data_IF_428042024054
#
_entry.id   IF_428042024054
#
_cell.length_a   1.000
_cell.length_b   1.000
_cell.length_c   1.000
_cell.angle_alpha   90.00
_cell.angle_beta   90.00
_cell.angle_gamma   90.00
#
_symmetry.space_group_name_H-M   'P 1'
#
loop_
_entity.id
_entity.type
_entity.pdbx_description
1 polymer ?
#
# COMPACT_ATOMS: atom_id res chain seq x y z
N UNK A 1 -13.14 -11.64 -0.48
CA UNK A 1 -14.02 -10.20 -0.03
C UNK A 1 -12.70 -9.16 -0.76
N UNK A 2 -13.61 -8.13 -1.23
CA UNK A 2 -12.57 -6.59 -1.87
C UNK A 2 -11.39 -6.75 -0.70
N UNK A 3 -10.40 -5.94 -1.81
CA UNK A 3 -9.41 -5.61 -0.21
C UNK A 3 -9.93 -4.68 -0.09
N UNK A 4 -10.59 -4.01 0.22
CA UNK A 4 -11.34 -2.67 0.69
C UNK A 4 -10.86 -1.54 -0.37
N UNK A 5 -9.98 -1.84 -1.24
CA UNK A 5 -9.28 -0.68 -2.49
C UNK A 5 -10.24 -0.08 -3.09
N UNK A 6 -11.41 -1.21 -4.10
CA UNK A 6 -11.65 -0.22 -4.91
C UNK A 6 -13.17 0.12 -5.01
N UNK A 7 -13.30 1.29 -5.40
CA UNK A 7 -14.50 2.53 -5.09
C UNK A 7 -16.16 1.53 -6.06
N UNK A 8 -16.60 1.22 -5.97
CA UNK A 8 -17.84 0.81 -6.72
C UNK A 8 -19.08 2.34 -6.86
N UNK A 9 -19.19 2.63 -8.31
CA UNK A 9 -20.11 3.68 -8.67
C UNK A 9 -21.02 3.13 -8.95
N UNK A 10 -21.90 3.68 -7.78
CA UNK A 10 -23.20 3.41 -7.84
C UNK A 10 -24.46 4.25 -8.63
N UNK A 11 -25.46 3.98 -9.31
CA UNK A 11 -26.67 4.69 -10.07
C UNK A 11 -27.59 4.47 -9.18
N UNK A 12 -28.20 5.59 -8.98
CA UNK A 12 -29.85 5.48 -8.46
C UNK A 12 -30.67 6.51 -9.28
N UNK A 13 -32.26 6.88 -9.02
CA UNK A 13 -32.82 7.74 -9.44
C UNK A 13 -32.41 9.06 -8.92
N UNK A 14 -31.29 9.03 -7.73
CA UNK A 14 -31.13 10.58 -7.31
C UNK A 14 -29.95 11.21 -7.78
N UNK A 15 -28.92 10.32 -8.47
CA UNK A 15 -27.53 10.33 -8.62
C UNK A 15 -26.70 8.73 -9.51
N UNK A 16 -25.78 9.84 -10.63
CA UNK A 16 -24.84 8.66 -11.18
C UNK A 16 -23.60 8.58 -10.79
N UNK A 17 -22.97 8.00 -10.12
CA UNK A 17 -21.87 8.35 -10.23
C UNK A 17 -20.84 7.42 -11.13
N UNK A 18 -21.55 6.84 -11.72
CA UNK A 18 -20.38 6.95 -13.10
C UNK A 18 -20.41 8.06 -14.00
N UNK A 19 -21.60 9.09 -13.73
CA UNK A 19 -21.15 10.01 -14.97
C UNK A 19 -20.82 11.35 -14.01
N UNK A 20 -21.32 11.26 -12.54
CA UNK A 20 -21.03 12.36 -11.64
C UNK A 20 -21.86 13.66 -12.00
N UNK A 21 -23.26 12.96 -12.08
CA UNK A 21 -24.53 13.41 -12.28
C UNK A 21 -25.27 13.28 -11.06
N UNK A 22 -26.47 14.24 -10.60
CA UNK A 22 -26.81 14.37 -9.93
C UNK A 22 -28.45 14.95 -10.59
N UNK A 23 -29.90 14.10 -10.26
CA UNK A 23 -30.69 14.10 -10.96
C UNK A 23 -31.51 15.29 -9.69
N UNK A 24 -32.65 16.09 -10.35
CA UNK A 24 -33.49 16.65 -9.67
C UNK A 24 -34.50 15.87 -8.79
N UNK A 25 -34.88 15.46 -7.79
CA UNK A 25 -36.15 14.68 -7.23
C UNK A 25 -37.26 16.04 -8.12
N UNK A 26 -37.96 15.60 -8.55
CA UNK A 26 -38.82 16.18 -8.87
C UNK A 26 -39.88 16.31 -7.19
N UNK A 27 -40.17 17.89 -6.65
CA UNK A 27 -40.77 17.46 -5.60
C UNK A 27 -42.52 17.64 -5.90
N UNK A 28 -43.50 16.79 -5.13
CA UNK A 28 -44.51 17.04 -5.77
C UNK A 28 -44.85 18.23 -5.62
N UNK A 29 -45.19 19.01 -6.86
CA UNK A 29 -45.96 20.44 -6.29
C UNK A 29 -46.96 20.54 -5.88
N UNK A 30 -46.98 20.33 -4.35
CA UNK A 30 -48.35 20.39 -3.41
C UNK A 30 -47.67 21.56 -2.55
N UNK A 31 -47.16 22.57 -2.94
CA UNK A 31 -47.30 23.62 -1.96
C UNK A 31 -46.91 25.63 -3.00
N UNK A 32 -48.12 25.86 -2.05
CA UNK A 32 -48.48 27.46 -2.72
C UNK A 32 -47.19 28.24 -2.39
N UNK A 33 -46.82 28.97 -3.07
CA UNK A 33 -45.90 30.33 -3.78
C UNK A 33 -45.87 31.35 -2.41
N UNK A 34 -44.70 31.37 -1.72
CA UNK A 34 -44.28 32.63 -0.57
C UNK A 34 -43.13 33.01 -1.10
N UNK A 35 -43.05 34.17 -1.79
CA UNK A 35 -41.76 35.33 -1.76
C UNK A 35 -40.27 35.25 -1.65
N UNK A 36 -39.38 35.94 -2.02
CA UNK A 36 -38.46 35.95 -2.57
C UNK A 36 -37.58 36.26 -1.13
N UNK A 37 -36.00 34.93 -0.71
CA UNK A 37 -35.42 35.47 -0.02
C UNK A 37 -34.44 35.14 -0.42
N UNK A 38 -33.10 36.31 -0.23
CA UNK A 38 -31.55 36.40 -0.91
C UNK A 38 -31.09 35.20 -0.93
N UNK A 39 -29.79 34.61 -2.07
CA UNK A 39 -29.49 34.01 -1.85
C UNK A 39 -27.57 33.80 -1.14
N UNK A 40 -27.25 33.41 0.35
CA UNK A 40 -26.45 33.56 0.77
C UNK A 40 -25.48 32.67 0.03
N UNK A 41 -24.20 33.68 -0.11
CA UNK A 41 -23.10 33.21 -0.79
C UNK A 41 -22.12 31.88 0.28
N UNK A 42 -22.61 30.78 -0.43
CA UNK A 42 -21.01 29.64 0.20
C UNK A 42 -20.11 29.60 -0.79
N UNK A 43 -19.31 30.09 -0.14
CA UNK A 43 -17.55 30.52 -0.58
C UNK A 43 -17.28 28.73 -0.89
N UNK A 44 -16.86 28.55 -1.94
CA UNK A 44 -15.89 27.50 -2.26
C UNK A 44 -15.14 28.22 -3.19
N UNK A 45 -13.88 28.13 -2.81
CA UNK A 45 -12.73 28.72 -4.24
C UNK A 45 -12.24 27.19 -4.69
N UNK A 46 -11.99 27.06 -5.90
CA UNK A 46 -11.16 26.72 -6.55
C UNK A 46 -10.62 25.48 -7.08
N UNK A 47 -11.11 24.41 -8.31
CA UNK A 47 -10.32 23.94 -9.47
C UNK A 47 -11.18 23.43 -10.17
N UNK A 48 -11.16 23.87 -11.71
CA UNK A 48 -11.69 22.91 -12.25
C UNK A 48 -12.96 22.79 -12.82
N UNK A 49 -12.95 24.34 -14.38
CA UNK A 49 -13.80 24.47 -14.85
C UNK A 49 -13.91 23.84 -16.03
N UNK A 50 -15.00 22.14 -15.44
CA UNK A 50 -15.12 21.54 -16.40
C UNK A 50 -17.02 21.19 -16.06
N UNK A 51 -17.65 21.66 -17.20
CA UNK A 51 -19.22 21.75 -17.55
C UNK A 51 -20.15 21.63 -16.53
N UNK A 52 -20.22 22.70 -15.48
CA UNK A 52 -21.44 22.64 -14.54
C UNK A 52 -22.54 23.14 -15.34
N UNK A 53 -22.30 23.46 -16.74
CA UNK A 53 -23.52 24.56 -17.39
C UNK A 53 -24.18 23.66 -18.17
N UNK A 54 -24.72 22.42 -18.30
CA UNK A 54 -25.25 21.87 -19.48
C UNK A 54 -26.64 21.78 -19.26
N UNK A 55 -26.67 21.08 -17.79
CA UNK A 55 -28.18 19.73 -17.49
C UNK A 55 -28.75 20.32 -16.03
N UNK A 56 -29.55 21.40 -16.06
CA UNK A 56 -30.72 21.68 -14.88
C UNK A 56 -31.98 20.74 -15.33
N UNK A 57 -31.66 19.63 -16.22
CA UNK A 57 -33.35 19.10 -16.61
C UNK A 57 -33.08 17.70 -17.31
N UNK A 58 -32.42 17.16 -16.83
CA UNK A 58 -32.63 15.76 -16.97
C UNK A 58 -32.70 14.68 -15.65
N UNK A 59 -33.93 14.22 -16.23
CA UNK A 59 -34.36 12.91 -15.35
C UNK A 59 -33.75 11.53 -15.77
N UNK A 60 -33.75 10.66 -14.58
CA UNK A 60 -33.09 9.70 -14.61
C UNK A 60 -33.56 8.85 -15.58
N UNK A 61 -33.99 8.94 -15.95
CA UNK A 61 -34.30 7.84 -17.04
C UNK A 61 -34.25 8.49 -18.90
N UNK A 62 -34.06 9.75 -19.33
CA UNK A 62 -33.60 10.77 -20.17
C UNK A 62 -31.78 10.26 -19.93
N UNK A 63 -31.14 10.11 -18.85
CA UNK A 63 -29.90 9.96 -18.40
C UNK A 63 -29.35 8.52 -19.04
N UNK A 64 -29.79 7.64 -18.33
CA UNK A 64 -29.45 6.16 -18.67
C UNK A 64 -29.73 5.82 -20.24
N UNK A 65 -30.43 6.82 -21.28
CA UNK A 65 -30.08 6.51 -22.66
C UNK A 65 -29.34 6.94 -23.30
N UNK A 66 -28.17 7.91 -22.74
CA UNK A 66 -27.45 8.42 -23.40
C UNK A 66 -26.29 7.73 -23.98
N UNK A 67 -25.62 7.82 -24.63
CA UNK A 67 -24.38 6.97 -25.40
C UNK A 67 -23.59 7.41 -24.92
N UNK A 68 -22.81 8.89 -23.97
CA UNK A 68 -22.04 8.63 -23.14
C UNK A 68 -22.33 7.60 -22.14
N UNK A 69 -23.71 7.74 -21.84
CA UNK A 69 -24.16 7.12 -20.09
C UNK A 69 -23.09 5.27 -20.63
N UNK A 70 -23.93 5.27 -21.95
CA UNK A 70 -23.60 3.48 -22.13
C UNK A 70 -22.16 3.37 -22.47
N UNK A 71 -21.25 4.45 -22.96
CA UNK A 71 -19.66 3.73 -23.36
C UNK A 71 -19.09 4.03 -22.00
N UNK A 72 -19.43 4.88 -20.73
CA UNK A 72 -19.17 5.00 -19.40
C UNK A 72 -19.18 3.78 -18.73
N UNK A 73 -20.61 3.03 -18.96
CA UNK A 73 -21.21 1.58 -18.39
C UNK A 73 -20.00 0.16 -19.12
N UNK A 74 -19.88 0.32 -19.93
CA UNK A 74 -19.17 -0.73 -20.99
C UNK A 74 -17.65 -0.26 -20.31
N UNK A 75 -17.16 0.84 -20.45
CA UNK A 75 -15.41 1.22 -20.21
C UNK A 75 -15.38 0.75 -18.21
N UNK A 76 -16.48 1.13 -17.25
CA UNK A 76 -16.48 0.95 -16.20
C UNK A 76 -16.61 -0.75 -15.56
N UNK A 77 -17.40 -1.61 -16.76
CA UNK A 77 -17.67 -2.85 -16.37
C UNK A 77 -16.22 -3.44 -16.97
N UNK A 78 -15.62 -3.28 -17.92
CA UNK A 78 -14.28 -3.28 -18.13
C UNK A 78 -12.98 -3.22 -16.82
N UNK A 79 -13.20 -1.98 -16.81
CA UNK A 79 -12.24 -1.44 -16.05
C UNK A 79 -12.70 -2.62 -14.35
N UNK A 80 -13.64 -2.48 -13.78
CA UNK A 80 -14.33 -3.19 -12.98
C UNK A 80 -13.66 -4.78 -12.70
N UNK A 81 -13.85 -5.51 -13.95
CA UNK A 81 -13.36 -6.98 -14.19
C UNK A 81 -12.08 -7.05 -14.06
N UNK A 82 -10.87 -5.83 -14.78
CA UNK A 82 -9.66 -5.64 -14.87
C UNK A 82 -9.28 -5.63 -13.13
N UNK A 83 -9.61 -5.06 -12.92
CA UNK A 83 -9.47 -4.80 -11.17
C UNK A 83 -9.71 -5.86 -10.41
N UNK A 84 -10.45 -6.53 -10.20
CA UNK A 84 -10.88 -7.72 -9.86
C UNK A 84 -9.82 -9.15 -10.44
N UNK A 85 -9.36 -9.27 -11.29
CA UNK A 85 -8.92 -10.23 -12.12
C UNK A 85 -7.50 -10.27 -11.84
N UNK A 86 -7.03 -8.94 -11.99
CA UNK A 86 -5.66 -8.53 -12.10
C UNK A 86 -4.65 -7.83 -11.11
N UNK A 87 -5.80 -6.76 -10.44
CA UNK A 87 -5.53 -5.52 -9.31
C UNK A 87 -5.43 -6.19 -8.16
N UNK A 88 -6.77 -7.07 -7.79
CA UNK A 88 -6.99 -7.28 -6.45
C UNK A 88 -5.72 -8.53 -6.00
N UNK A 89 -5.55 -9.65 -6.80
CA UNK A 89 -4.88 -10.81 -6.60
C UNK A 89 -3.68 -10.02 -6.37
N UNK A 90 -2.98 -9.04 -6.68
CA UNK A 90 -1.62 -8.58 -6.81
C UNK A 90 -1.30 -7.59 -5.59
N UNK A 91 -2.77 -7.26 -5.44
CA UNK A 91 -2.57 -6.47 -3.87
C UNK A 91 -2.49 -6.91 -3.10
N UNK A 92 -3.29 -8.50 -2.64
CA UNK A 92 -3.34 -9.85 -2.07
C UNK A 92 -2.00 -10.43 -1.81
N UNK A 93 -1.13 -10.53 -2.89
CA UNK A 93 0.01 -10.82 -2.79
C UNK A 93 1.17 -10.50 -2.18
N UNK A 94 1.00 -8.95 -2.51
CA UNK A 94 2.06 -8.00 -2.36
C UNK A 94 1.74 -8.00 -0.23
N UNK A 95 1.08 -7.77 0.11
CA UNK A 95 0.37 -8.15 1.25
C UNK A 95 0.84 -9.12 2.08
N UNK A 96 1.08 -10.75 1.47
CA UNK A 96 1.38 -11.25 2.30
C UNK A 96 2.82 -11.61 1.63
N UNK A 97 3.98 -10.89 1.30
CA UNK A 97 4.96 -10.77 0.63
C UNK A 97 5.39 -9.94 1.99
N UNK A 98 4.84 -8.80 2.49
CA UNK A 98 4.91 -8.35 3.63
C UNK A 98 4.83 -8.97 4.68
N UNK A 99 4.43 -9.59 4.89
CA UNK A 99 3.80 -10.33 5.97
C UNK A 99 5.50 -11.54 6.26
N UNK A 100 5.66 -12.11 5.08
CA UNK A 100 6.91 -13.57 4.72
C UNK A 100 7.52 -12.24 5.21
N UNK A 101 7.71 -11.47 4.59
CA UNK A 101 9.58 -9.93 5.10
C UNK A 101 9.41 -9.78 6.33
N UNK A 102 8.54 -9.60 7.17
CA UNK A 102 8.38 -9.25 9.00
C UNK A 102 8.75 -10.37 9.36
N UNK A 103 8.15 -11.57 8.98
CA UNK A 103 8.87 -12.70 10.00
C UNK A 103 10.21 -13.57 9.69
N UNK A 104 10.74 -13.58 7.99
CA UNK A 104 12.28 -13.68 7.90
C UNK A 104 13.07 -13.09 8.84
N UNK A 105 12.94 -10.90 8.63
CA UNK A 105 13.54 -10.43 9.46
C UNK A 105 13.81 -10.52 11.01
N UNK A 106 12.26 -11.19 11.53
CA UNK A 106 12.38 -11.20 13.03
C UNK A 106 13.08 -12.49 13.25
N UNK A 107 12.90 -13.39 12.46
CA UNK A 107 14.40 -14.59 12.95
C UNK A 107 15.59 -14.17 12.86
N UNK A 108 16.13 -13.58 11.34
CA UNK A 108 17.30 -13.78 11.26
C UNK A 108 18.68 -12.17 11.76
N UNK A 109 17.56 -11.13 12.79
CA UNK A 109 18.16 -10.46 13.38
C UNK A 109 19.47 -9.51 12.92
N UNK A 110 19.86 -9.59 11.77
CA UNK A 110 20.98 -9.27 11.13
C UNK A 110 20.73 -7.66 10.97
N UNK A 111 21.70 -6.31 11.34
CA UNK A 111 21.67 -5.34 10.64
C UNK A 111 21.38 -4.95 9.15
N UNK A 112 22.39 -5.64 8.67
CA UNK A 112 22.25 -5.39 7.04
C UNK A 112 21.07 -5.81 6.47
N UNK A 113 21.11 -7.23 6.87
CA UNK A 113 19.07 -7.15 5.99
C UNK A 113 18.33 -6.69 6.75
N UNK A 114 17.96 -6.32 7.54
CA UNK A 114 17.14 -5.17 8.22
C UNK A 114 16.83 -4.07 7.46
N UNK A 115 17.59 -3.32 6.67
CA UNK A 115 17.98 -2.49 5.59
C UNK A 115 17.18 -2.06 4.37
N UNK A 116 17.77 -3.55 4.04
CA UNK A 116 17.34 -4.12 2.82
C UNK A 116 16.10 -4.29 2.53
N UNK A 117 15.46 -5.11 3.98
CA UNK A 117 13.75 -5.73 4.22
C UNK A 117 13.07 -3.86 4.23
N UNK A 118 13.70 -3.28 4.82
CA UNK A 118 12.65 -2.19 4.75
C UNK A 118 12.69 -1.35 3.54
N UNK A 119 13.83 -1.20 2.86
CA UNK A 119 13.27 -0.77 1.66
C UNK A 119 12.55 -1.38 0.83
N UNK A 120 12.59 -2.71 0.51
CA UNK A 120 11.86 -3.70 -0.33
C UNK A 120 10.47 -3.56 0.23
N UNK A 121 9.98 -3.89 1.60
CA UNK A 121 8.82 -3.26 1.86
C UNK A 121 8.28 -2.28 1.40
N UNK A 122 8.99 -1.17 1.79
CA UNK A 122 8.68 0.12 1.56
C UNK A 122 7.94 0.62 0.22
N UNK A 123 8.93 -0.17 -1.21
CA UNK A 123 8.42 0.16 -2.41
C UNK A 123 6.63 -0.46 -2.10
N UNK A 124 6.53 -1.78 -1.71
CA UNK A 124 5.17 -2.67 -1.91
C UNK A 124 4.38 -1.57 -1.20
N UNK A 125 4.59 -1.59 0.25
CA UNK A 125 3.30 -0.54 0.63
C UNK A 125 3.35 0.60 -0.26
N UNK A 126 4.42 1.64 -0.68
CA UNK A 126 4.23 2.81 -1.55
C UNK A 126 3.40 2.23 -2.95
N UNK A 127 4.01 0.89 -3.40
CA UNK A 127 3.00 0.44 -4.67
C UNK A 127 1.47 0.29 -4.68
N UNK A 128 0.95 -0.14 -2.75
CA UNK A 128 -0.04 -0.30 -3.38
C UNK A 128 -1.10 0.66 -2.70
N UNK A 129 -0.09 1.56 -2.22
CA UNK A 129 -1.04 2.93 -1.86
C UNK A 129 -1.16 3.75 -3.08
N UNK A 130 -0.12 3.78 -3.99
CA UNK A 130 -0.46 4.69 -5.09
C UNK A 130 -1.65 4.32 -6.27
N UNK A 131 -1.27 2.62 -5.91
CA UNK A 131 -2.62 1.90 -6.34
C UNK A 131 -4.12 2.64 -6.00
N UNK A 132 -4.45 2.68 -4.70
CA UNK A 132 -5.25 3.10 -3.63
C UNK A 132 -5.61 4.69 -4.17
N UNK A 133 -5.04 5.74 -4.48
CA UNK A 133 -4.91 6.84 -4.72
C UNK A 133 -5.50 6.85 -6.39
N UNK A 134 -4.84 6.43 -6.95
CA UNK A 134 -5.18 6.46 -8.42
C UNK A 134 -6.71 5.87 -8.57
N UNK A 135 -7.08 4.56 -8.02
CA UNK A 135 -8.42 4.03 -8.09
C UNK A 135 -9.36 5.28 -7.58
N UNK A 136 -8.99 6.33 -6.42
CA UNK A 136 -9.48 7.20 -5.67
C UNK A 136 -9.87 8.19 -6.88
N UNK A 137 -8.94 8.29 -7.50
CA UNK A 137 -8.61 9.78 -8.83
C UNK A 137 -9.26 9.37 -9.85
N UNK A 138 -9.16 7.94 -10.73
CA UNK A 138 -10.44 7.67 -11.58
C UNK A 138 -11.76 7.63 -11.40
N UNK A 139 -12.20 7.17 -9.47
CA UNK A 139 -13.91 7.55 -9.48
C UNK A 139 -14.06 8.99 -9.14
N UNK A 140 -13.22 10.00 -8.68
CA UNK A 140 -13.34 10.91 -8.92
C UNK A 140 -13.58 11.69 -10.31
N UNK A 141 -12.83 11.64 -11.33
CA UNK A 141 -12.35 12.00 -12.42
C UNK A 141 -13.31 11.12 -13.58
N UNK A 142 -14.13 11.11 -13.52
CA UNK A 142 -14.84 9.52 -14.14
C UNK A 142 -14.39 8.60 -15.50
N UNK A 143 -12.99 8.93 -15.20
CA UNK A 143 -11.87 8.74 -16.34
C UNK A 143 -12.13 6.94 -16.77
N UNK A 144 -13.09 6.42 -16.93
CA UNK A 144 -13.26 5.18 -17.10
C UNK A 144 -12.65 4.72 -18.26
N UNK A 145 -12.78 5.01 -19.41
CA UNK A 145 -12.12 5.02 -20.61
C UNK A 145 -10.61 4.68 -20.84
N UNK A 146 -9.66 5.14 -19.60
CA UNK A 146 -8.47 5.06 -19.50
C UNK A 146 -7.97 4.64 -18.53
N UNK A 147 -9.14 3.81 -17.83
CA UNK A 147 -9.13 3.38 -16.08
C UNK A 147 -8.20 1.84 -16.71
N UNK A 148 -8.85 1.02 -17.07
CA UNK A 148 -7.51 -0.07 -17.66
C UNK A 148 -6.21 0.06 -18.08
N UNK A 149 -5.58 0.96 -18.69
CA UNK A 149 -4.40 1.51 -18.89
C UNK A 149 -3.93 2.04 -18.23
N UNK A 150 -4.22 2.94 -17.47
CA UNK A 150 -3.79 3.37 -16.19
C UNK A 150 -3.75 2.37 -14.97
N UNK A 151 -4.00 1.75 -14.66
CA UNK A 151 -4.37 0.99 -13.52
C UNK A 151 -3.33 -0.16 -14.30
N UNK A 152 -3.13 -0.62 -15.22
CA UNK A 152 -2.17 -1.52 -15.57
C UNK A 152 -0.60 -1.08 -15.61
N UNK A 153 -0.39 0.20 -15.45
CA UNK A 153 1.13 0.69 -15.63
C UNK A 153 1.45 0.77 -13.83
N UNK A 154 0.12 1.08 -13.18
CA UNK A 154 0.08 0.41 -11.59
C UNK A 154 0.49 -0.82 -10.89
N UNK A 155 0.10 -1.30 -12.00
CA UNK A 155 -0.16 -3.09 -11.53
C UNK A 155 1.43 -3.66 -11.59
N UNK A 156 1.57 -3.40 -13.45
CA UNK A 156 3.00 -3.76 -13.75
C UNK A 156 4.17 -3.72 -12.81
N UNK A 157 3.90 -2.35 -12.58
CA UNK A 157 5.51 -1.06 -11.12
C UNK A 157 4.84 -2.27 -9.84
N UNK A 158 4.00 -2.74 -9.32
CA UNK A 158 3.33 -3.23 -8.29
C UNK A 158 3.90 -4.52 -8.41
N UNK A 159 3.69 -5.18 -9.36
CA UNK A 159 4.25 -6.43 -9.70
C UNK A 159 5.62 -6.78 -9.32
N UNK A 160 6.35 -5.68 -10.19
CA UNK A 160 8.10 -5.60 -10.34
C UNK A 160 8.88 -5.63 -8.68
N UNK A 161 8.19 -4.43 -7.87
CA UNK A 161 8.12 -4.56 -6.50
C UNK A 161 8.00 -5.95 -5.60
N UNK A 162 6.64 -6.76 -5.86
CA UNK A 162 6.35 -7.97 -5.51
C UNK A 162 7.49 -8.76 -5.79
N UNK A 163 7.48 -9.28 -6.98
CA UNK A 163 8.89 -10.01 -7.31
C UNK A 163 10.54 -9.93 -6.97
N UNK A 164 10.31 -8.48 -6.53
CA UNK A 164 11.54 -8.14 -5.51
C UNK A 164 11.58 -8.46 -4.50
N UNK A 165 10.67 -8.33 -3.87
CA UNK A 165 9.76 -8.99 -2.25
C UNK A 165 10.12 -10.44 -2.43
N UNK A 166 10.01 -11.23 -3.14
CA UNK A 166 10.21 -12.69 -2.93
C UNK A 166 10.97 -13.29 -3.12
N UNK A 167 12.19 -12.63 -3.91
CA UNK A 167 13.57 -12.89 -4.37
C UNK A 167 14.05 -12.58 -2.77
N UNK A 168 13.82 -11.40 -2.44
CA UNK A 168 14.82 -11.19 -1.08
C UNK A 168 14.39 -12.09 -0.14
N UNK A 169 13.38 -12.88 -0.02
CA UNK A 169 12.52 -13.83 0.99
C UNK A 169 13.17 -14.96 0.77
N UNK A 170 13.00 -15.23 -0.15
CA UNK A 170 13.96 -16.91 -1.12
C UNK A 170 15.51 -16.78 -0.32
N UNK A 171 16.68 -15.41 -0.69
CA UNK A 171 17.17 -15.19 -0.36
C UNK A 171 17.62 -15.36 1.70
N UNK A 172 16.31 -14.46 1.95
CA UNK A 172 16.86 -14.63 3.26
C UNK A 172 16.53 -15.92 4.10
N UNK A 173 15.44 -17.03 3.57
CA UNK A 173 15.32 -18.07 4.07
C UNK A 173 16.44 -18.61 3.73
N UNK A 174 16.89 -18.86 2.44
CA UNK A 174 17.86 -20.11 2.31
C UNK A 174 19.34 -19.76 3.03
N UNK A 175 19.92 -18.28 3.33
CA UNK A 175 20.95 -17.96 4.01
C UNK A 175 20.44 -18.71 5.25
N UNK A 176 19.41 -18.67 5.67
CA UNK A 176 18.91 -19.06 7.55
C UNK A 176 19.17 -20.76 7.43
N UNK A 177 19.35 -21.64 6.61
CA UNK A 177 19.23 -23.38 6.29
C UNK A 177 20.51 -23.30 6.26
N UNK A 178 21.42 -22.28 5.65
CA UNK A 178 22.80 -22.34 5.74
C UNK A 178 23.53 -21.88 6.66
N UNK A 179 23.20 -20.89 7.65
CA UNK A 179 23.70 -20.77 9.61
C UNK A 179 23.20 -22.19 10.45
N UNK A 180 21.80 -22.55 9.90
CA UNK A 180 22.03 -24.11 10.89
C UNK A 180 22.95 -24.74 10.56
N UNK A 181 23.16 -24.93 9.66
CA UNK A 181 23.95 -26.28 8.88
C UNK A 181 25.27 -26.19 9.42
N UNK A 182 25.36 -24.58 9.50
CA UNK A 182 27.15 -24.81 9.97
C UNK A 182 27.09 -24.62 11.79
N UNK A 183 26.33 -24.29 12.73
CA UNK A 183 25.88 -24.70 13.73
C UNK A 183 25.63 -26.13 14.23
N UNK A 184 25.00 -26.63 13.35
CA UNK A 184 25.28 -28.24 13.87
C UNK A 184 26.81 -28.93 13.77
N UNK A 185 27.31 -28.37 12.79
CA UNK A 185 29.18 -29.02 12.75
C UNK A 185 30.04 -28.50 13.68
N UNK A 186 29.47 -27.54 14.48
CA UNK A 186 30.41 -27.11 15.34
C UNK A 186 29.64 -27.99 16.79
N UNK A 187 28.83 -28.09 17.12
CA UNK A 187 28.69 -29.25 18.40
C UNK A 187 29.35 -30.61 18.34
N UNK A 188 29.50 -31.38 17.52
CA UNK A 188 30.09 -32.75 17.06
C UNK A 188 31.49 -33.09 17.09
N UNK A 189 32.24 -31.89 17.30
CA UNK A 189 34.01 -31.65 17.88
C UNK A 189 33.98 -31.51 18.93
N UNK A 190 33.31 -31.39 20.22
CA UNK A 190 33.42 -31.70 21.64
C UNK A 190 33.95 -32.45 22.22
N UNK A 191 34.23 -33.89 22.05
CA UNK A 191 34.30 -34.86 22.72
C UNK A 191 36.20 -35.32 22.54
N UNK A 192 37.06 -34.60 22.41
CA UNK A 192 38.09 -35.03 22.84
C UNK A 192 39.04 -34.75 23.78
N UNK A 193 38.82 -35.75 24.62
CA UNK A 193 39.95 -36.22 26.08
C UNK A 193 40.55 -35.42 26.38
N UNK A 194 40.28 -35.09 27.48
CA UNK A 194 41.54 -34.44 29.07
C UNK A 194 42.53 -35.76 29.12
N UNK A 195 43.65 -34.94 28.01
CA UNK A 195 44.85 -35.61 28.58
C UNK A 195 46.05 -34.86 28.34
N UNK A 196 46.20 -34.04 29.21
CA UNK A 196 47.43 -33.51 29.86
C UNK A 196 48.49 -33.00 28.86
N UNK A 197 49.30 -31.87 28.93
CA UNK A 197 50.18 -31.31 29.24
C UNK A 197 50.42 -29.84 29.63
N UNK A 198 51.21 -29.80 31.14
CA UNK A 198 51.49 -28.56 31.53
C UNK A 198 51.26 -27.48 30.60
N UNK A 199 51.06 -25.67 30.80
CA UNK A 199 51.72 -24.65 30.31
C UNK A 199 52.69 -24.11 30.92
N UNK A 200 53.63 -23.91 31.18
CA UNK A 200 54.30 -23.08 31.75
C UNK A 200 54.34 -21.38 32.58
N UNK A 201 54.62 -21.37 33.51
CA UNK A 201 53.89 -19.99 34.11
C UNK A 201 54.03 -18.31 33.77
N UNK A 202 53.70 -17.60 33.04
CA UNK A 202 54.05 -16.55 33.16
C UNK A 202 53.18 -15.57 33.80
N UNK A 203 53.62 -15.29 35.03
CA UNK A 203 53.66 -13.86 35.65
C UNK A 203 52.71 -12.85 35.15
N UNK A 204 51.57 -12.33 35.72
CA UNK A 204 50.53 -11.39 36.37
C UNK A 204 51.64 -9.89 36.27
N UNK A 205 52.40 -9.35 35.48
CA UNK A 205 52.27 -8.07 36.49
C UNK A 205 51.49 -7.06 36.76
N UNK A 206 50.90 -7.03 37.83
CA UNK A 206 50.09 -6.32 38.23
C UNK A 206 50.44 -4.22 38.27
N UNK A 207 49.12 -3.68 37.48
CA UNK A 207 49.26 -2.31 37.53
C UNK A 207 49.96 -1.55 39.00
N UNK A 208 51.28 -0.83 38.58
CA UNK A 208 51.66 0.17 40.44
C UNK A 208 50.49 1.76 40.58
N UNK A 209 49.44 1.19 41.34
CA UNK A 209 48.88 2.36 42.43
C UNK A 209 49.53 3.17 42.77
N UNK A 210 50.16 4.14 42.37
CA UNK A 210 50.72 5.47 42.77
C UNK A 210 49.15 5.75 43.77
N UNK A 211 49.12 6.09 45.04
CA UNK A 211 48.48 6.94 46.07
C UNK A 211 49.16 7.28 47.30
N UNK A 212 49.51 8.36 47.42
CA UNK A 212 50.06 8.97 49.09
C UNK A 212 50.92 9.68 48.83
N UNK A 213 50.97 11.34 49.33
CA UNK A 213 50.22 11.76 50.67
C UNK A 213 50.70 13.17 50.46
N UNK A 214 49.64 14.04 51.02
CA UNK A 214 49.30 14.99 51.49
C UNK A 214 50.48 15.39 52.45
N UNK A 215 51.62 16.09 52.52
CA UNK A 215 51.52 17.59 54.06
C UNK A 215 51.84 18.61 53.20
N UNK A 216 51.11 19.62 54.72
CA UNK A 216 51.08 21.07 55.06
C UNK A 216 52.66 21.52 55.08
N UNK A 217 53.14 22.66 55.29
CA UNK A 217 53.47 24.42 55.75
C UNK A 217 53.86 24.99 55.00
#
# INVERSE_FOLDING_TARGET
MASGVFKKADIDTTQCDLCGVKFLQSEPLDKEPTEPTTPTEADWEGVGERNENLVADKTYESHIRLDVHRNNCIAYQKYREYFGNMVEPLINNGRNVLERIADATRIKGRFTAKEDAKLVRRKIEEGIKSISDMVEDLYKRKAWADAEETMSKWAEHLKSNVDDGMSWVEKAESSLLKEEDFDLDKDLESEVKDEGRTFEELYHKKPSRKKGKSKRK
#
